data_IF_484621847566
#
_entry.id   IF_484621847566
#
_cell.length_a   1.000
_cell.length_b   1.000
_cell.length_c   1.000
_cell.angle_alpha   90.00
_cell.angle_beta   90.00
_cell.angle_gamma   90.00
#
_symmetry.space_group_name_H-M   'P 1'
#
loop_
_entity.id
_entity.type
_entity.pdbx_description
1 polymer ?
#
# COMPACT_ATOMS: atom_id res chain seq x y z
N UNK A 1 -19.15 -16.45 -5.41
CA UNK A 1 -17.84 -16.91 -6.29
C UNK A 1 -17.33 -15.47 -6.42
N UNK A 2 -16.17 -16.08 -5.77
CA UNK A 2 -15.01 -14.23 -6.17
C UNK A 2 -15.75 -12.80 -6.33
N UNK A 3 -15.87 -12.04 -5.20
CA UNK A 3 -15.33 -10.45 -5.10
C UNK A 3 -13.90 -10.68 -5.21
N UNK A 4 -13.62 -11.21 -6.22
CA UNK A 4 -12.26 -10.18 -6.75
C UNK A 4 -11.76 -9.21 -6.53
N UNK A 5 -10.85 -8.61 -5.12
CA UNK A 5 -10.64 -7.73 -4.89
C UNK A 5 -10.06 -6.85 -5.59
N UNK A 6 -11.11 -5.81 -6.33
CA UNK A 6 -10.93 -5.13 -7.24
C UNK A 6 -9.62 -3.62 -6.84
N UNK A 7 -8.52 -4.14 -7.64
CA UNK A 7 -7.13 -3.22 -7.67
C UNK A 7 -7.81 -2.49 -7.84
N UNK A 8 -7.15 -1.31 -7.32
CA UNK A 8 -7.67 0.18 -7.81
C UNK A 8 -6.26 1.09 -8.17
N UNK A 9 -6.63 1.42 -9.34
CA UNK A 9 -5.35 2.32 -9.53
C UNK A 9 -4.39 3.45 -8.86
N UNK A 10 -3.11 3.08 -8.46
CA UNK A 10 -2.39 4.26 -7.39
C UNK A 10 -1.90 5.21 -8.14
N UNK A 11 -1.61 5.86 -8.38
CA UNK A 11 -0.29 6.80 -9.05
C UNK A 11 0.71 7.41 -7.86
N UNK A 12 2.09 7.37 -8.37
CA UNK A 12 2.92 7.59 -7.10
C UNK A 12 4.01 8.41 -7.86
N UNK A 13 4.76 9.57 -7.31
CA UNK A 13 5.46 10.32 -7.63
C UNK A 13 7.01 9.97 -7.04
N UNK A 14 7.62 9.25 -7.48
CA UNK A 14 9.22 8.92 -6.98
C UNK A 14 10.29 9.48 -7.46
N UNK A 15 11.11 10.43 -6.81
CA UNK A 15 12.25 10.52 -6.56
C UNK A 15 13.45 9.14 -8.31
N UNK A 16 13.98 9.33 -8.59
CA UNK A 16 14.77 8.90 -9.54
C UNK A 16 15.37 7.57 -8.74
N UNK A 17 16.26 7.70 -7.70
CA UNK A 17 16.70 6.89 -6.57
C UNK A 17 15.54 5.50 -6.39
N UNK A 18 14.38 6.23 -5.50
CA UNK A 18 13.49 5.50 -5.25
C UNK A 18 12.64 4.17 -5.99
N UNK A 19 12.43 5.30 -7.29
CA UNK A 19 11.74 4.37 -8.44
C UNK A 19 13.10 3.07 -8.89
N UNK A 20 14.46 3.18 -8.61
CA UNK A 20 15.78 2.26 -8.91
C UNK A 20 15.33 1.09 -8.09
N UNK A 21 15.29 2.00 -6.55
CA UNK A 21 14.96 1.01 -5.09
C UNK A 21 14.34 -0.23 -6.17
N UNK A 22 12.78 0.52 -5.95
CA UNK A 22 11.65 -0.46 -6.45
C UNK A 22 12.21 -1.43 -7.47
N UNK A 23 12.59 -1.24 -8.65
CA UNK A 23 13.12 -2.02 -9.63
C UNK A 23 14.06 -2.98 -9.05
N UNK A 24 15.18 -3.02 -8.55
CA UNK A 24 16.07 -3.95 -7.77
C UNK A 24 15.37 -4.65 -6.75
N UNK A 25 14.36 -3.94 -5.76
CA UNK A 25 13.67 -4.47 -4.75
C UNK A 25 12.78 -6.29 -5.48
N UNK A 26 12.19 -5.11 -6.33
CA UNK A 26 11.17 -6.48 -7.01
C UNK A 26 11.93 -7.36 -7.83
N UNK A 27 12.82 -7.00 -8.38
CA UNK A 27 13.94 -8.17 -9.13
C UNK A 27 14.30 -9.13 -8.09
N UNK A 28 14.83 -8.53 -7.27
CA UNK A 28 15.73 -9.22 -6.38
C UNK A 28 14.86 -10.52 -5.63
N UNK A 29 13.71 -10.14 -5.35
CA UNK A 29 12.35 -11.14 -4.94
C UNK A 29 11.73 -11.89 -5.51
N UNK A 30 11.70 -11.24 -7.12
CA UNK A 30 10.96 -12.13 -8.37
C UNK A 30 9.61 -12.09 -8.48
N UNK A 31 9.70 -10.24 -8.26
CA UNK A 31 7.94 -10.18 -8.37
C UNK A 31 7.67 -8.93 -9.04
N UNK A 32 6.25 -8.53 -9.76
CA UNK A 32 6.14 -7.49 -10.03
C UNK A 32 6.13 -6.14 -9.25
N UNK A 33 6.55 -5.10 -9.47
CA UNK A 33 7.14 -3.56 -8.62
C UNK A 33 5.58 -3.73 -7.91
N UNK A 34 4.27 -3.93 -8.51
CA UNK A 34 3.18 -3.66 -7.87
C UNK A 34 3.16 -4.74 -6.30
N UNK A 35 3.27 -5.83 -6.53
CA UNK A 35 3.18 -6.86 -5.55
C UNK A 35 4.26 -6.62 -4.73
N UNK A 36 5.41 -6.03 -5.24
CA UNK A 36 6.95 -6.18 -3.98
C UNK A 36 6.09 -4.68 -3.07
N UNK A 37 5.36 -3.76 -3.82
CA UNK A 37 5.01 -2.61 -3.08
C UNK A 37 3.73 -2.99 -1.69
N UNK A 38 2.45 -4.02 -2.52
CA UNK A 38 1.88 -4.50 -1.66
C UNK A 38 2.66 -5.34 -0.39
N UNK A 39 3.49 -5.95 -0.69
CA UNK A 39 4.04 -7.01 0.29
C UNK A 39 4.70 -5.93 1.24
N UNK A 40 5.32 -4.45 0.63
CA UNK A 40 6.33 -3.96 1.63
C UNK A 40 5.04 -3.04 2.36
N UNK A 41 3.50 -2.56 2.16
CA UNK A 41 2.91 -1.70 2.90
C UNK A 41 2.11 -2.83 3.72
N UNK A 42 1.82 -4.84 3.47
CA UNK A 42 1.67 -5.54 4.62
C UNK A 42 2.09 -6.07 5.57
N UNK A 43 3.72 -5.94 5.42
CA UNK A 43 4.85 -6.44 6.02
C UNK A 43 4.94 -4.99 7.14
N UNK A 44 5.24 -3.90 6.11
CA UNK A 44 5.08 -2.44 7.30
C UNK A 44 3.91 -2.52 8.55
N UNK A 45 2.86 -2.59 8.17
CA UNK A 45 1.76 -2.42 9.10
C UNK A 45 1.59 -3.47 9.76
N UNK A 46 2.15 -5.25 9.22
CA UNK A 46 1.97 -5.61 9.94
C UNK A 46 3.18 -5.45 11.20
N UNK A 47 4.39 -5.35 10.95
CA UNK A 47 5.36 -4.93 11.89
C UNK A 47 4.85 -4.14 13.07
N UNK A 48 4.01 -2.87 12.69
CA UNK A 48 3.97 -2.09 13.30
C UNK A 48 2.08 -2.22 14.00
N UNK A 49 1.58 -2.82 14.16
CA UNK A 49 0.51 -3.71 14.34
C UNK A 49 -0.81 -2.91 13.95
N UNK A 50 -0.98 -2.19 12.44
CA UNK A 50 -1.94 -1.47 11.63
C UNK A 50 -2.66 -2.30 10.84
N UNK A 51 -3.68 -2.43 11.53
CA UNK A 51 -4.60 -3.26 11.04
C UNK A 51 -5.92 -2.42 10.15
N UNK A 52 -5.11 -3.32 8.88
CA UNK A 52 -5.60 -2.73 7.42
C UNK A 52 -6.96 -3.23 7.14
N UNK A 53 -7.85 -3.82 7.96
CA UNK A 53 -9.20 -4.14 8.07
C UNK A 53 -9.76 -3.16 8.74
N UNK A 54 -9.58 -2.56 9.64
CA UNK A 54 -9.72 -1.31 10.03
C UNK A 54 -10.01 -0.12 9.64
N UNK A 55 -11.71 -0.47 9.23
CA UNK A 55 -11.83 0.85 8.66
C UNK A 55 -12.00 2.14 9.63
N UNK A 56 -11.16 3.06 9.18
CA UNK A 56 -11.43 4.78 9.95
C UNK A 56 -12.57 4.98 9.76
N UNK A 57 -13.73 5.01 10.65
CA UNK A 57 -14.48 5.15 11.26
C UNK A 57 -14.35 6.68 11.76
N UNK A 58 -14.67 7.74 10.73
CA UNK A 58 -14.76 9.13 11.06
C UNK A 58 -13.98 10.13 11.03
N UNK A 59 -13.57 11.15 9.62
CA UNK A 59 -12.99 12.17 10.61
C UNK A 59 -14.24 13.23 9.61
N UNK A 60 -16.08 13.06 10.17
CA UNK A 60 -16.82 13.92 10.24
C UNK A 60 -16.59 14.90 11.23
N UNK A 61 -15.32 15.61 11.73
CA UNK A 61 -15.20 16.44 12.81
C UNK A 61 -15.46 17.79 12.03
N UNK A 62 -16.72 18.32 12.12
CA UNK A 62 -16.59 19.82 12.76
C UNK A 62 -18.34 20.05 12.81
N UNK A 63 -19.18 19.20 13.52
CA UNK A 63 -19.95 19.97 14.43
C UNK A 63 -19.47 21.20 14.68
N UNK A 64 -19.84 22.36 14.51
CA UNK A 64 -20.38 23.66 15.74
C UNK A 64 -20.45 25.06 14.56
N UNK A 65 -21.20 25.82 15.14
CA UNK A 65 -22.06 25.81 16.20
C UNK A 65 -23.85 26.01 15.88
#
# INVERSE_FOLDING_TARGET
>A
MDDSEKRLPVSFRLSNRHKRGLELGALHEHRSQTNFIEKLISDYCEQHGLDLTRAEVGNDEKANP
#
